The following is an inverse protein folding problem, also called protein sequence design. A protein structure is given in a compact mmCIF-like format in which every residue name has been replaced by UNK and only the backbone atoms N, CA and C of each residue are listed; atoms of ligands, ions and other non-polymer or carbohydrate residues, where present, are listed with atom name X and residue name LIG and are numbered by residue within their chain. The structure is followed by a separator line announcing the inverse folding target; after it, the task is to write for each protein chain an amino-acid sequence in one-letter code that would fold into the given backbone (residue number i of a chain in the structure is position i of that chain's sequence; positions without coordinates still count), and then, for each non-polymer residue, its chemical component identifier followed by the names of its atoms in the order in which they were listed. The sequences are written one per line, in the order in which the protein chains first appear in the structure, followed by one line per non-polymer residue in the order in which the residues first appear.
data_IF_447859686924
#
_entry.id   IF_447859686924
#
_cell.length_a   1.000
_cell.length_b   1.000
_cell.length_c   1.000
_cell.angle_alpha   90.00
_cell.angle_beta   90.00
_cell.angle_gamma   90.00
#
_symmetry.space_group_name_H-M   'P 1'
#
loop_
_entity.id
_entity.type
_entity.pdbx_description
1 polymer ?
#
# COMPACT_ATOMS: atom_id res chain seq x y z
N UNK A 1 -5.90 -13.56 8.00
CA UNK A 1 -4.95 -12.53 8.16
C UNK A 1 -5.59 -12.00 9.65
N UNK A 2 -4.39 -12.95 10.55
CA UNK A 2 -4.66 -12.58 12.15
C UNK A 2 -3.91 -11.37 12.24
N UNK A 3 -4.77 -10.92 13.31
CA UNK A 3 -3.91 -9.36 13.54
C UNK A 3 -2.45 -9.00 14.11
N UNK A 4 -1.53 -9.92 13.97
CA UNK A 4 -0.22 -9.92 14.09
C UNK A 4 0.89 -10.35 14.01
N UNK A 5 0.63 -10.48 12.18
CA UNK A 5 1.65 -9.78 11.09
C UNK A 5 1.84 -8.41 10.57
N UNK A 6 1.09 -7.98 11.36
CA UNK A 6 1.07 -6.47 10.72
C UNK A 6 2.74 -5.11 11.51
N UNK A 7 2.64 -5.85 12.34
CA UNK A 7 4.30 -5.66 13.12
C UNK A 7 5.47 -5.68 12.38
N UNK A 8 5.36 -6.90 11.61
CA UNK A 8 6.48 -7.21 10.34
C UNK A 8 6.55 -6.24 9.28
N UNK A 9 5.87 -5.46 8.86
CA UNK A 9 6.09 -4.44 8.18
C UNK A 9 6.53 -2.92 8.79
N UNK A 10 7.83 -3.34 8.94
CA UNK A 10 8.93 -2.11 9.24
C UNK A 10 8.82 -1.42 7.92
N UNK A 11 8.18 -0.32 7.93
CA UNK A 11 8.48 1.14 7.35
C UNK A 11 7.44 1.34 6.66
N UNK A 12 5.57 1.57 7.12
CA UNK A 12 4.79 2.27 6.60
C UNK A 12 5.04 3.97 7.17
N UNK A 13 5.50 4.73 6.54
CA UNK A 13 5.23 6.23 7.44
C UNK A 13 3.48 6.26 8.03
N UNK A 14 3.99 7.03 8.86
CA UNK A 14 2.40 7.66 9.73
C UNK A 14 1.91 8.18 8.65
N UNK A 15 2.64 8.96 7.75
CA UNK A 15 1.39 9.80 6.31
C UNK A 15 0.87 8.79 5.73
N UNK A 16 1.80 7.60 5.18
CA UNK A 16 1.54 6.76 4.44
C UNK A 16 0.12 5.60 5.19
N UNK A 17 0.38 5.40 6.22
CA UNK A 17 -0.58 4.80 6.87
C UNK A 17 -1.89 5.80 6.80
N UNK A 18 -2.02 6.64 6.92
CA UNK A 18 -3.29 7.86 7.00
C UNK A 18 -3.81 7.42 5.44
N UNK A 19 -2.70 7.69 4.54
CA UNK A 19 -3.27 7.40 3.14
C UNK A 19 -3.94 6.20 2.87
N UNK A 20 -3.19 5.28 3.34
CA UNK A 20 -3.91 4.10 2.66
C UNK A 20 -5.88 3.57 3.73
N UNK A 21 -5.65 4.16 4.90
CA UNK A 21 -6.63 4.70 5.41
C UNK A 21 -7.90 5.32 4.87
N UNK A 22 -7.91 6.09 4.26
CA UNK A 22 -8.61 7.66 3.34
C UNK A 22 -9.01 6.60 2.22
N UNK A 23 -7.95 5.78 1.40
CA UNK A 23 -8.51 4.94 0.48
C UNK A 23 -9.08 3.46 0.26
N UNK A 24 -9.13 3.34 1.55
CA UNK A 24 -9.65 2.03 2.34
C UNK A 24 -11.24 2.32 2.28
N UNK A 25 -11.01 3.78 3.33
CA UNK A 25 -12.65 4.30 3.63
C UNK A 25 -13.22 4.70 2.21
N UNK A 26 -12.86 5.45 1.26
CA UNK A 26 -13.37 5.92 0.02
C UNK A 26 -13.66 4.68 -1.23
N UNK A 27 -13.03 3.92 -0.87
CA UNK A 27 -12.59 3.12 -2.26
C UNK A 27 -13.58 1.21 -2.03
N UNK A 28 -14.09 1.62 -0.63
CA UNK A 28 -14.55 0.18 0.25
C UNK A 28 -13.72 -1.19 -0.06
N UNK A 29 -12.53 -1.10 -0.32
CA UNK A 29 -11.44 -2.30 -0.59
C UNK A 29 -11.12 -3.18 0.44
N UNK A 30 -11.24 -4.11 -0.31
CA UNK A 30 -11.31 -5.68 0.80
C UNK A 30 -9.85 -5.56 1.19
N UNK A 31 -10.00 -6.77 2.03
CA UNK A 31 -8.44 -6.49 3.14
C UNK A 31 -7.26 -6.93 2.33
N UNK A 32 -7.87 -8.23 1.15
CA UNK A 32 -6.71 -8.51 0.18
C UNK A 32 -6.67 -7.51 -0.75
N UNK A 33 -7.57 -6.71 -0.93
CA UNK A 33 -7.18 -5.53 -2.00
C UNK A 33 -5.54 -4.75 -1.34
N UNK A 34 -6.09 -4.35 -0.18
CA UNK A 34 -5.50 -3.41 1.07
C UNK A 34 -3.84 -4.21 1.02
N UNK A 35 -3.65 -5.56 1.28
CA UNK A 35 -2.34 -6.11 1.46
C UNK A 35 -1.38 -6.35 0.00
N UNK A 36 -2.22 -6.48 -1.33
CA UNK A 36 -1.56 -6.28 -2.44
C UNK A 36 -1.17 -4.44 -2.42
N UNK A 37 -1.79 -4.00 -2.91
CA UNK A 37 -1.45 -2.49 -2.54
C UNK A 37 -0.04 -2.34 -1.38
N UNK A 38 0.01 -2.68 -0.46
CA UNK A 38 1.08 -2.63 0.65
C UNK A 38 2.38 -3.34 -0.45
N UNK A 39 2.52 -4.38 -0.73
CA UNK A 39 2.93 -5.50 -1.43
C UNK A 39 3.94 -4.64 -2.61
N UNK A 40 2.68 -4.02 -3.27
CA UNK A 40 3.05 -3.34 -4.87
C UNK A 40 4.24 -1.93 -4.51
N UNK A 41 3.26 -1.24 -3.24
CA UNK A 41 4.12 -0.48 -2.62
C UNK A 41 5.75 -0.49 -2.08
N UNK A 42 5.70 -1.79 -1.91
CA UNK A 42 6.88 -2.17 -0.85
C UNK A 42 7.72 -2.19 -1.71
N UNK A 43 7.60 -2.94 -2.73
CA UNK A 43 8.53 -3.38 -4.00
C UNK A 43 8.93 -2.07 -4.66
N UNK A 44 7.92 -1.39 -5.34
CA UNK A 44 8.04 0.19 -5.58
C UNK A 44 8.93 1.12 -4.40
N UNK A 45 8.84 0.78 -3.41
CA UNK A 45 10.35 1.64 -2.39
C UNK A 45 11.17 0.83 -2.56
N UNK A 46 11.06 -0.28 -2.77
CA UNK A 46 12.32 -1.06 -2.91
C UNK A 46 13.58 -0.65 -4.12
N UNK A 47 12.40 -0.82 -5.29
CA UNK A 47 13.09 -0.25 -6.33
C UNK A 47 13.51 1.13 -6.77
N UNK A 48 12.85 2.20 -5.39
CA UNK A 48 13.73 3.23 -5.60
C UNK A 48 15.00 4.12 -4.43
N UNK A 49 15.09 2.70 -3.75
CA UNK A 49 16.48 2.48 -3.26
C UNK A 49 15.47 3.34 -1.61
N UNK A 50 14.17 3.58 -1.09
CA UNK A 50 13.57 3.85 0.02
C UNK A 50 13.41 2.86 0.85
N UNK A 51 13.55 2.90 1.84
CA UNK A 51 13.63 2.11 3.45
C UNK A 51 12.38 2.17 3.93
N UNK A 52 11.59 3.56 3.61
CA UNK A 52 10.25 3.77 4.13
C UNK A 52 9.42 3.33 2.76
N UNK A 53 8.01 2.93 2.63
CA UNK A 53 6.81 3.37 2.11
C UNK A 53 6.94 4.48 2.45
N UNK A 54 6.68 5.52 1.33
CA UNK A 54 6.76 6.87 1.42
C UNK A 54 5.16 6.89 0.40
N UNK A 55 4.28 8.07 0.46
CA UNK A 55 2.96 8.31 0.25
C UNK A 55 2.84 7.92 -1.51
N UNK A 56 3.83 8.69 -2.12
CA UNK A 56 4.43 8.31 -3.20
C UNK A 56 4.32 6.99 -4.08
N UNK A 57 4.84 5.90 -3.13
CA UNK A 57 4.89 4.50 -3.40
C UNK A 57 3.64 4.13 -3.54
N UNK A 58 2.76 4.25 -2.45
CA UNK A 58 1.42 3.77 -2.09
C UNK A 58 0.67 4.42 -3.37
N UNK A 59 0.17 5.47 -4.17
CA UNK A 59 -0.09 6.71 -4.98
C UNK A 59 0.29 5.48 -6.45
N UNK A 60 1.36 5.50 -6.16
CA UNK A 60 2.02 4.42 -7.63
C UNK A 60 1.45 2.80 -7.51
N UNK A 61 1.31 2.35 -6.56
CA UNK A 61 0.86 0.95 -6.39
C UNK A 61 -0.35 1.01 -6.84
N UNK A 62 -1.76 2.29 -6.52
CA UNK A 62 -3.29 2.59 -6.83
C UNK A 62 -3.02 2.82 -8.34
N UNK A 63 -2.20 3.09 -8.47
CA UNK A 63 -2.28 3.42 -10.37
C UNK A 63 -2.39 2.66 -10.90
N UNK A 64 -1.36 1.31 -10.66
CA UNK A 64 -0.79 -0.35 -10.88
C UNK A 64 -2.02 -0.95 -11.23
N UNK A 65 -3.08 -0.58 -9.05
CA UNK A 65 -4.31 -1.54 -9.48
C UNK A 65 -5.64 -0.96 -10.48
N UNK A 66 -5.41 0.18 -10.63
CA UNK A 66 -6.57 0.55 -11.48
C UNK A 66 -6.10 0.28 -12.95
N UNK A 67 -4.59 0.23 -13.22
CA UNK A 67 -4.36 -0.09 -14.80
C UNK A 67 -4.50 -1.73 -14.96
N UNK A 68 -4.79 -2.73 -14.13
CA UNK A 68 -4.93 -3.68 -13.94
C UNK A 68 -5.94 -4.49 -13.96
N UNK A 69 -7.35 -3.11 -13.49
CA UNK A 69 -8.54 -3.87 -13.84
C UNK A 69 -9.01 -2.86 -15.18
N UNK A 70 -8.17 -2.88 -15.73
CA UNK A 70 -8.30 -1.82 -16.94
C UNK A 70 -8.69 -3.04 -18.13
N UNK A 71 -8.98 -4.58 -18.30
CA UNK A 71 -9.01 -5.18 -18.92
C UNK A 71 -10.45 -6.00 -18.65
#
# INVERSE_FOLDING_TARGET
MTAKETKEHGGLTPSGESLIHRIFDSQHLSARAHDRILRVARTIADLGGSSDILPEHLAEALQFRTLDKGL
#
